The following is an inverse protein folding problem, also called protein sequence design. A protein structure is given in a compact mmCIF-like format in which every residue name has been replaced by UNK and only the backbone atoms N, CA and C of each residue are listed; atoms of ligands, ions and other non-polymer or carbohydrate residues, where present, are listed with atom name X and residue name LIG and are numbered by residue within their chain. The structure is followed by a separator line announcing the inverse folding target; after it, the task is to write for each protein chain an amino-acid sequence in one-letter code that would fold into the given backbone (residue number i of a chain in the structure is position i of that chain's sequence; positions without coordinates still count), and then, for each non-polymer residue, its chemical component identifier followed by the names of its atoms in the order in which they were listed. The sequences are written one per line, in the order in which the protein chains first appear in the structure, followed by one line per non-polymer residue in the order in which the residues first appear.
data_IF_616375943498
#
_entry.id   IF_616375943498
#
_cell.length_a   1.000
_cell.length_b   1.000
_cell.length_c   1.000
_cell.angle_alpha   90.00
_cell.angle_beta   90.00
_cell.angle_gamma   90.00
#
_symmetry.space_group_name_H-M   'P 1'
#
loop_
_entity.id
_entity.type
_entity.pdbx_description
1 polymer ?
#
# COMPACT_ATOMS: atom_id res chain seq x y z
N UNK A 1 37.29 24.31 2.25
CA UNK A 1 36.19 25.15 2.77
C UNK A 1 35.35 24.08 2.18
N UNK A 2 35.01 23.83 0.59
CA UNK A 2 34.12 23.43 -0.02
C UNK A 2 33.70 21.68 0.50
N UNK A 3 34.84 20.83 0.65
CA UNK A 3 34.55 18.95 1.62
C UNK A 3 33.69 19.32 2.55
N UNK A 4 34.28 19.90 3.67
CA UNK A 4 33.33 20.13 4.78
C UNK A 4 31.82 20.20 4.63
N UNK A 5 31.87 21.09 3.95
CA UNK A 5 30.15 21.47 3.63
C UNK A 5 29.40 20.28 2.92
N UNK A 6 30.46 19.17 2.08
CA UNK A 6 29.61 18.02 1.21
C UNK A 6 29.58 17.22 2.57
N UNK A 7 30.33 17.10 3.36
CA UNK A 7 30.27 16.06 4.77
C UNK A 7 29.14 16.61 5.21
N UNK A 8 28.54 17.68 5.59
CA UNK A 8 28.02 17.70 6.65
C UNK A 8 26.44 17.97 5.91
N UNK A 9 25.85 17.76 4.44
CA UNK A 9 24.86 17.61 3.61
C UNK A 9 24.84 15.77 3.31
N UNK A 10 25.84 15.49 3.55
CA UNK A 10 25.75 14.24 2.93
C UNK A 10 25.28 13.22 4.47
N UNK A 11 25.70 13.71 5.85
CA UNK A 11 24.78 13.81 7.19
C UNK A 11 23.92 14.04 7.16
N UNK A 12 23.80 14.96 7.02
CA UNK A 12 21.90 15.42 6.80
C UNK A 12 20.99 14.56 6.37
N UNK A 13 21.61 14.07 5.28
CA UNK A 13 20.64 13.29 4.26
C UNK A 13 20.66 11.81 5.07
N UNK A 14 22.00 10.99 5.65
CA UNK A 14 21.87 9.98 6.68
C UNK A 14 20.77 9.80 7.76
N UNK A 15 21.06 11.11 8.25
CA UNK A 15 20.25 11.22 9.75
C UNK A 15 18.86 11.53 9.67
N UNK A 16 18.00 12.17 8.41
CA UNK A 16 17.17 12.39 7.59
C UNK A 16 16.16 10.58 7.51
N UNK A 17 17.05 10.06 6.45
CA UNK A 17 16.58 8.37 6.35
C UNK A 17 16.70 7.93 7.19
N UNK A 18 17.62 7.78 8.70
CA UNK A 18 17.41 7.39 9.49
C UNK A 18 15.86 7.49 10.22
N UNK A 19 15.63 8.74 10.23
CA UNK A 19 14.45 9.16 11.39
C UNK A 19 13.28 8.38 10.34
N UNK A 20 13.12 8.57 8.92
CA UNK A 20 11.82 8.09 8.48
C UNK A 20 11.86 5.97 8.51
N UNK A 21 13.40 5.72 8.57
CA UNK A 21 12.86 4.46 8.44
C UNK A 21 12.55 3.77 9.97
N UNK A 22 12.79 4.28 11.07
CA UNK A 22 12.62 4.34 12.47
C UNK A 22 11.18 4.92 12.10
N UNK A 23 10.70 5.95 12.35
CA UNK A 23 9.20 5.79 12.12
C UNK A 23 8.12 5.25 11.09
N UNK A 24 8.73 4.54 10.24
CA UNK A 24 8.12 3.37 9.17
C UNK A 24 8.31 1.69 10.02
N UNK A 25 9.63 1.61 11.15
CA UNK A 25 9.61 0.67 11.65
C UNK A 25 8.86 0.39 13.03
N UNK A 26 8.80 1.36 13.27
CA UNK A 26 8.17 1.43 14.86
C UNK A 26 6.51 1.85 14.77
N UNK A 27 5.70 1.76 13.30
CA UNK A 27 4.29 2.01 13.15
C UNK A 27 4.14 0.15 13.46
N UNK A 28 3.21 0.26 14.32
CA UNK A 28 2.66 -1.25 14.63
C UNK A 28 1.61 -1.56 13.22
N UNK A 29 1.96 -2.59 12.94
CA UNK A 29 1.43 -3.54 11.69
C UNK A 29 -0.30 -3.12 12.23
N UNK A 30 -1.41 -2.98 11.24
CA UNK A 30 -2.32 -2.45 11.44
C UNK A 30 -2.91 -3.86 11.47
N UNK A 31 -4.17 -4.56 12.48
CA UNK A 31 -4.64 -5.47 12.77
C UNK A 31 -5.00 -6.31 11.79
N UNK A 32 -5.91 -5.62 10.87
CA UNK A 32 -6.35 -6.33 9.40
C UNK A 32 -5.47 -6.96 8.91
N UNK A 33 -3.83 -6.62 8.89
CA UNK A 33 -2.68 -7.33 8.05
C UNK A 33 -1.73 -8.21 9.10
N UNK A 34 -2.65 -8.78 10.41
CA UNK A 34 -2.06 -9.48 11.04
C UNK A 34 -2.74 -10.84 10.76
N UNK A 35 -3.95 -10.98 10.66
CA UNK A 35 -5.08 -12.33 9.55
C UNK A 35 -4.95 -12.53 8.64
N UNK A 36 -4.24 -11.33 7.89
CA UNK A 36 -3.82 -11.56 6.06
C UNK A 36 -3.21 -13.09 5.72
N UNK A 37 -2.53 -14.03 6.49
CA UNK A 37 -2.19 -14.78 6.24
C UNK A 37 -3.41 -16.74 6.34
N UNK A 38 -4.13 -16.19 7.32
CA UNK A 38 -5.38 -16.92 7.85
C UNK A 38 -6.37 -16.77 6.45
N UNK A 39 -6.42 -15.06 6.49
CA UNK A 39 -7.67 -14.49 5.73
C UNK A 39 -7.82 -14.81 4.57
N UNK A 40 -6.51 -15.06 4.00
CA UNK A 40 -5.96 -15.03 2.10
C UNK A 40 -6.33 -13.43 1.92
N UNK A 41 -5.73 -13.15 0.64
CA UNK A 41 -5.61 -11.81 -0.20
C UNK A 41 -6.88 -10.95 -0.31
N UNK A 42 -8.23 -11.86 -0.85
CA UNK A 42 -8.62 -11.01 -1.73
C UNK A 42 -10.08 -11.19 -0.75
N UNK A 43 -11.20 -11.85 -0.65
CA UNK A 43 -12.44 -12.00 -0.54
C UNK A 43 -12.62 -11.26 0.98
N UNK A 44 -11.62 -11.89 2.08
CA UNK A 44 -11.99 -11.19 3.67
C UNK A 44 -11.10 -10.41 3.41
N UNK A 45 -9.64 -9.54 2.33
CA UNK A 45 -9.53 -8.80 3.42
C UNK A 45 -9.83 -7.91 2.56
N UNK A 46 -10.17 -7.77 1.36
CA UNK A 46 -11.01 -7.04 0.49
C UNK A 46 -12.46 -6.03 1.22
N UNK A 47 -13.41 -6.76 1.06
CA UNK A 47 -14.44 -7.03 1.40
C UNK A 47 -14.66 -6.58 2.88
N UNK A 48 -14.12 -7.08 3.64
CA UNK A 48 -14.37 -6.86 5.41
C UNK A 48 -13.55 -5.59 5.81
N UNK A 49 -12.36 -5.23 5.36
CA UNK A 49 -11.27 -4.60 6.39
C UNK A 49 -11.32 -3.37 5.50
N UNK A 50 -10.77 -3.44 4.48
CA UNK A 50 -10.54 -2.56 3.39
C UNK A 50 -11.77 -1.52 2.88
N UNK A 51 -12.72 -2.53 2.40
CA UNK A 51 -13.77 -1.48 2.08
C UNK A 51 -15.08 -1.25 3.08
N UNK A 52 -14.58 -1.27 4.62
CA UNK A 52 -15.05 -0.36 5.62
C UNK A 52 -14.44 0.35 6.28
N UNK A 53 -13.20 1.00 5.70
CA UNK A 53 -12.51 1.96 6.57
C UNK A 53 -11.75 2.43 4.44
N UNK A 54 -12.13 3.81 4.09
CA UNK A 54 -12.13 4.79 2.97
C UNK A 54 -10.33 5.05 3.48
N UNK A 55 -10.00 5.47 4.49
CA UNK A 55 -8.58 5.84 4.55
C UNK A 55 -7.60 4.95 4.02
N UNK A 56 -7.91 3.12 4.92
CA UNK A 56 -7.24 2.33 4.60
C UNK A 56 -7.09 1.84 3.30
N UNK A 57 -8.31 2.10 2.70
CA UNK A 57 -8.58 1.29 1.47
C UNK A 57 -7.50 2.52 0.30
N UNK A 58 -7.40 3.44 0.75
CA UNK A 58 -6.79 4.60 0.02
C UNK A 58 -5.21 4.35 0.14
N UNK A 59 -4.74 4.12 1.12
CA UNK A 59 -3.37 3.39 1.37
C UNK A 59 -3.10 2.32 0.62
N UNK A 60 -4.06 1.42 0.85
CA UNK A 60 -3.40 0.06 0.37
C UNK A 60 -4.25 0.19 -1.59
N UNK A 61 -4.66 0.88 -2.15
CA UNK A 61 -5.42 0.66 -3.32
C UNK A 61 -4.52 2.08 -3.86
N UNK A 62 -3.69 3.06 -3.04
CA UNK A 62 -3.50 4.91 -4.03
C UNK A 62 -4.97 5.00 -4.64
N UNK A 63 -5.75 4.36 -4.59
CA UNK A 63 -7.25 5.05 -4.81
C UNK A 63 -8.35 5.46 -4.17
N UNK A 64 -8.97 6.25 -4.82
CA UNK A 64 -10.23 6.22 -3.70
C UNK A 64 -11.32 5.26 -3.95
N UNK A 65 -12.69 5.22 -3.51
CA UNK A 65 -13.16 4.21 -3.96
C UNK A 65 -14.30 4.23 -5.22
N UNK A 66 -14.17 5.28 -5.68
CA UNK A 66 -15.10 6.28 -7.01
C UNK A 66 -13.97 5.91 -8.34
N UNK A 67 -12.32 6.13 -7.92
CA UNK A 67 -11.48 5.77 -9.15
C UNK A 67 -11.53 3.97 -9.31
N UNK A 68 -11.28 3.78 -7.60
CA UNK A 68 -11.56 2.15 -7.82
C UNK A 68 -12.61 1.90 -8.77
N UNK A 69 -13.53 2.01 -8.78
CA UNK A 69 -14.70 1.48 -9.04
C UNK A 69 -15.18 1.91 -10.79
N UNK A 70 -14.27 3.43 -11.06
CA UNK A 70 -14.47 3.31 -12.45
C UNK A 70 -13.36 2.41 -13.44
N UNK A 71 -12.16 2.33 -12.72
CA UNK A 71 -11.15 1.41 -12.99
C UNK A 71 -11.87 0.04 -13.34
N UNK A 72 -12.46 -0.37 -12.21
CA UNK A 72 -12.94 -1.50 -12.38
C UNK A 72 -14.33 -1.81 -13.17
N UNK A 73 -14.92 -0.89 -13.53
CA UNK A 73 -15.84 -0.97 -14.42
C UNK A 73 -15.31 -1.07 -16.07
N UNK A 74 -14.37 -0.02 -16.05
CA UNK A 74 -13.28 -0.51 -17.50
C UNK A 74 -12.68 -1.63 -18.34
N UNK A 75 -12.17 -2.44 -17.11
CA UNK A 75 -12.10 -3.82 -17.27
C UNK A 75 -13.34 -5.11 -16.92
N UNK A 76 -13.95 -4.77 -16.29
CA UNK A 76 -15.18 -5.77 -15.94
C UNK A 76 -15.30 -6.52 -16.52
N UNK A 77 -15.75 -5.83 -18.21
CA UNK A 77 -15.87 -6.97 -19.27
C UNK A 77 -14.53 -7.95 -19.48
N UNK A 78 -13.95 -7.32 -19.67
CA UNK A 78 -12.62 -8.15 -19.81
C UNK A 78 -12.29 -9.27 -18.91
N UNK A 79 -12.32 -9.25 -17.88
CA UNK A 79 -12.34 -10.36 -16.34
C UNK A 79 -13.32 -11.23 -16.54
N UNK A 80 -15.08 -10.71 -16.87
CA UNK A 80 -15.88 -11.73 -16.92
C UNK A 80 -15.61 -12.52 -18.22
N UNK A 81 -15.08 -12.00 -19.61
CA UNK A 81 -14.98 -12.09 -20.50
C UNK A 81 -13.85 -13.89 -20.58
N UNK A 82 -12.94 -13.56 -19.66
CA UNK A 82 -11.84 -14.84 -19.57
C UNK A 82 -11.96 -15.39 -18.09
N UNK A 83 -13.22 -16.22 -17.91
CA UNK A 83 -12.97 -17.03 -17.38
C UNK A 83 -11.88 -18.30 -17.93
N UNK A 84 -10.23 -17.97 -16.45
CA UNK A 84 -9.57 -18.93 -17.05
C UNK A 84 -9.66 -20.10 -18.04
N UNK A 85 -9.15 -20.04 -19.25
CA UNK A 85 -9.01 -21.65 -19.74
C UNK A 85 -8.44 -22.38 -18.76
N UNK A 86 -8.67 -23.03 -18.03
CA UNK A 86 -7.24 -24.01 -17.15
C UNK A 86 -7.03 -25.22 -18.17
N UNK A 87 -5.41 -25.09 -18.21
CA UNK A 87 -4.85 -25.64 -18.67
C UNK A 87 -3.65 -26.11 -17.91
#
# INVERSE_FOLDING_TARGET
MCFAILINLLLEEIEEEEVFIEQVTTKKVHDMFKTRKEEGFFSVLIEKHLFRDETKFRQFFRLSWEQFNYVLNLIEDDIKSNPCKGT
#
